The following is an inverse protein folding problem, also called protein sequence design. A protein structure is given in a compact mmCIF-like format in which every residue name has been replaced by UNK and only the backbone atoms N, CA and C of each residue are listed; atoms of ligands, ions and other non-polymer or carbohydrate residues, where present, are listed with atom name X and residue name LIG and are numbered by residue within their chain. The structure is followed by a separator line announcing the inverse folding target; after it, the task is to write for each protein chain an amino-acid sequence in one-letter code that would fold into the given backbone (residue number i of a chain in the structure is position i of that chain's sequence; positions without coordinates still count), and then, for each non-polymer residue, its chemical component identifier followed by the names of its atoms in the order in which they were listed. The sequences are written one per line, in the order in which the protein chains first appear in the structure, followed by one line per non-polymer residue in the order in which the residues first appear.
data_IF_432667283200
#
_entry.id   IF_432667283200
#
_cell.length_a   1.000
_cell.length_b   1.000
_cell.length_c   1.000
_cell.angle_alpha   90.00
_cell.angle_beta   90.00
_cell.angle_gamma   90.00
#
_symmetry.space_group_name_H-M   'P 1'
#
loop_
_entity.id
_entity.type
_entity.pdbx_description
1 polymer ?
#
# COMPACT_ATOMS: atom_id res chain seq x y z
N UNK A 1 -18.64 -6.10 -2.49
CA UNK A 1 -17.21 -5.73 -3.27
C UNK A 1 -16.99 -3.93 -2.14
N UNK A 2 -15.97 -3.92 -1.50
CA UNK A 2 -15.43 -3.20 -0.74
C UNK A 2 -15.14 -2.01 -1.63
N UNK A 3 -15.30 -0.76 -1.26
CA UNK A 3 -15.39 0.86 -1.78
C UNK A 3 -14.06 1.35 -1.08
N UNK A 4 -12.81 1.67 -1.76
CA UNK A 4 -12.14 2.71 -1.09
C UNK A 4 -11.66 4.25 -1.64
N UNK A 5 -11.54 4.78 -0.91
CA UNK A 5 -11.49 6.40 -1.64
C UNK A 5 -9.90 6.77 -1.08
N UNK A 6 -9.22 6.98 -2.31
CA UNK A 6 -7.58 7.96 -1.90
C UNK A 6 -7.99 9.44 -2.54
N UNK A 7 -7.50 10.24 -1.89
CA UNK A 7 -7.60 11.79 -2.57
C UNK A 7 -6.43 11.86 -2.15
N UNK A 8 -5.22 11.51 -2.21
CA UNK A 8 -3.94 11.52 -2.22
C UNK A 8 -3.57 13.05 -1.28
N UNK A 9 -3.89 13.45 -0.07
CA UNK A 9 -3.18 14.31 0.33
C UNK A 9 -4.13 15.63 0.19
N UNK A 10 -5.40 15.31 -0.65
CA UNK A 10 -5.54 17.19 -1.57
C UNK A 10 -6.34 17.68 -0.42
N UNK A 11 -6.85 17.44 0.82
CA UNK A 11 -8.31 18.15 1.19
C UNK A 11 -7.05 19.48 2.70
N UNK A 12 -8.16 20.06 2.79
CA UNK A 12 -7.70 20.58 3.84
C UNK A 12 -8.74 19.61 5.39
N UNK A 13 -8.09 19.82 5.97
CA UNK A 13 -8.52 19.31 7.70
C UNK A 13 -10.20 19.54 7.55
N UNK A 14 -10.88 20.60 7.36
CA UNK A 14 -12.38 20.93 7.40
C UNK A 14 -12.95 20.24 6.07
N UNK A 15 -12.44 20.16 4.76
CA UNK A 15 -13.26 19.40 3.73
C UNK A 15 -12.90 18.25 3.86
N UNK A 16 -11.92 17.46 4.54
CA UNK A 16 -11.70 15.99 4.79
C UNK A 16 -12.87 15.39 5.94
N UNK A 17 -13.10 16.23 6.88
CA UNK A 17 -13.62 15.65 7.52
C UNK A 17 -15.40 16.38 7.22
N UNK A 18 -15.53 16.88 5.86
CA UNK A 18 -16.67 16.89 5.27
C UNK A 18 -17.03 16.23 4.35
N UNK A 19 -16.06 15.53 3.93
CA UNK A 19 -16.16 14.51 2.42
C UNK A 19 -16.30 12.84 3.51
N UNK A 20 -15.03 13.24 4.50
CA UNK A 20 -15.20 12.03 4.81
C UNK A 20 -16.67 11.39 5.81
N UNK A 21 -17.31 12.25 6.13
CA UNK A 21 -18.77 11.80 6.65
C UNK A 21 -19.82 11.46 5.53
N UNK A 22 -19.38 12.22 4.31
CA UNK A 22 -20.20 11.61 3.35
C UNK A 22 -19.93 9.94 2.81
N UNK A 23 -18.37 9.85 2.89
CA UNK A 23 -18.02 8.80 2.86
C UNK A 23 -18.56 7.15 3.25
N UNK A 24 -18.58 7.77 4.70
CA UNK A 24 -19.27 6.77 5.87
C UNK A 24 -20.56 6.35 5.47
N UNK A 25 -21.48 7.27 5.18
CA UNK A 25 -22.93 7.83 5.00
C UNK A 25 -23.40 6.62 3.76
N UNK A 26 -21.95 6.77 3.00
CA UNK A 26 -22.13 5.41 1.90
C UNK A 26 -21.59 4.32 1.85
N UNK A 27 -20.99 4.08 2.90
CA UNK A 27 -20.19 2.83 3.93
C UNK A 27 -19.16 2.54 3.04
N UNK A 28 -18.37 3.16 2.57
CA UNK A 28 -16.79 3.44 1.75
C UNK A 28 -15.88 2.37 2.95
N UNK A 29 -14.92 1.47 2.63
CA UNK A 29 -14.46 0.78 3.60
C UNK A 29 -13.35 1.83 4.31
N UNK A 30 -12.39 2.46 3.71
CA UNK A 30 -11.36 3.36 4.73
C UNK A 30 -11.08 4.46 3.69
N UNK A 31 -11.16 5.42 4.40
CA UNK A 31 -10.89 7.06 3.06
C UNK A 31 -8.93 7.07 3.65
N UNK A 32 -8.13 7.06 2.43
CA UNK A 32 -6.60 6.89 2.14
C UNK A 32 -6.62 8.57 1.81
N UNK A 33 -5.56 8.91 2.35
CA UNK A 33 -4.81 10.03 2.71
C UNK A 33 -5.90 11.46 2.51
N UNK A 34 -6.55 11.42 3.59
CA UNK A 34 -7.64 12.75 3.49
C UNK A 34 -6.47 13.88 3.58
N UNK A 35 -5.15 13.74 4.24
CA UNK A 35 -4.08 15.15 4.57
C UNK A 35 -2.97 14.50 3.60
N UNK A 36 -2.41 14.88 3.43
CA UNK A 36 -0.79 15.00 3.61
C UNK A 36 -0.13 13.96 4.43
N UNK A 37 1.05 12.84 4.13
CA UNK A 37 1.19 12.40 5.28
C UNK A 37 2.23 13.03 6.29
N UNK A 38 2.70 13.93 5.83
CA UNK A 38 3.44 14.85 7.40
C UNK A 38 2.79 15.88 8.13
N UNK A 39 1.13 15.80 7.75
CA UNK A 39 0.62 16.92 8.75
C UNK A 39 -0.16 15.74 9.29
N UNK A 40 0.33 15.28 10.50
CA UNK A 40 0.16 14.39 11.17
C UNK A 40 -1.14 14.98 12.72
N UNK A 41 -0.84 15.96 12.72
CA UNK A 41 -1.71 16.83 13.99
C UNK A 41 -3.12 17.00 12.55
N UNK A 42 -2.68 17.09 11.02
CA UNK A 42 -4.22 17.36 10.60
C UNK A 42 -4.34 15.75 10.37
N UNK A 43 -4.29 14.66 10.44
CA UNK A 43 -4.37 13.49 10.68
C UNK A 43 -5.35 13.37 11.20
N UNK A 44 -4.29 13.42 12.41
CA UNK A 44 -4.87 13.21 13.68
C UNK A 44 -6.49 13.74 13.77
N UNK A 45 -6.54 14.63 14.15
CA UNK A 45 -8.02 15.81 14.05
C UNK A 45 -8.99 14.76 12.98
N UNK A 46 -8.40 14.90 11.72
CA UNK A 46 -9.67 14.05 10.98
C UNK A 46 -9.92 12.60 11.32
N UNK A 47 -9.41 11.84 11.74
CA UNK A 47 -9.69 10.60 12.48
C UNK A 47 -10.62 10.80 13.75
N UNK A 48 -10.15 11.79 14.38
CA UNK A 48 -10.66 11.95 15.87
C UNK A 48 -12.45 12.26 15.49
N UNK A 49 -12.46 12.63 13.97
CA UNK A 49 -13.89 13.63 13.72
C UNK A 49 -14.32 12.44 12.87
N UNK A 50 -13.86 10.89 12.94
CA UNK A 50 -15.14 10.45 11.47
C UNK A 50 -14.98 8.84 12.14
N UNK A 51 -15.72 7.99 11.65
CA UNK A 51 -15.84 6.22 12.19
C UNK A 51 -15.77 5.81 11.20
N UNK A 52 -15.08 6.03 9.56
CA UNK A 52 -14.37 5.44 9.11
C UNK A 52 -13.37 5.38 8.90
N UNK A 53 -12.49 4.23 9.02
CA UNK A 53 -11.18 4.03 8.45
C UNK A 53 -10.15 4.82 8.51
N UNK A 54 -9.30 5.78 8.73
CA UNK A 54 -8.21 6.16 7.84
C UNK A 54 -6.81 5.64 7.63
N UNK A 55 -6.94 5.87 6.48
CA UNK A 55 -5.33 4.79 5.58
C UNK A 55 -4.60 5.89 5.09
N UNK A 56 -3.67 5.84 5.69
CA UNK A 56 -1.96 6.36 4.92
C UNK A 56 -0.82 5.84 5.28
N UNK A 57 0.10 6.30 4.16
CA UNK A 57 1.53 6.04 4.70
C UNK A 57 2.27 5.67 3.52
N UNK A 58 2.10 5.57 1.76
CA UNK A 58 2.41 5.67 0.66
C UNK A 58 3.65 6.09 0.32
N UNK A 59 4.08 7.54 1.47
CA UNK A 59 5.08 8.54 0.66
C UNK A 59 5.97 8.20 2.13
N UNK A 60 5.93 7.50 2.75
CA UNK A 60 6.87 7.29 3.98
C UNK A 60 8.00 6.23 3.89
N UNK A 61 8.90 6.61 4.71
CA UNK A 61 10.13 5.86 4.09
C UNK A 61 10.90 5.09 5.53
N UNK A 62 10.40 5.43 6.22
CA UNK A 62 11.21 4.72 7.39
C UNK A 62 10.26 4.40 8.58
N UNK A 63 10.95 3.64 9.43
CA UNK A 63 10.32 2.90 10.55
C UNK A 63 10.17 3.59 12.20
N UNK A 64 10.42 4.80 11.65
CA UNK A 64 10.32 6.08 12.81
C UNK A 64 9.09 6.76 12.70
N UNK A 65 8.84 6.90 10.57
CA UNK A 65 7.86 7.72 10.29
C UNK A 65 6.75 6.83 10.80
N UNK A 66 6.74 5.83 10.53
CA UNK A 66 5.70 4.77 10.20
C UNK A 66 4.81 4.95 11.85
N UNK A 67 5.85 4.54 12.73
CA UNK A 67 5.60 5.17 14.03
C UNK A 67 4.83 5.81 14.53
N UNK A 68 5.30 7.05 14.54
CA UNK A 68 4.80 8.42 14.37
C UNK A 68 3.37 8.81 13.60
N UNK A 69 3.16 8.16 12.58
CA UNK A 69 2.28 7.88 12.09
C UNK A 69 1.02 7.60 12.43
N UNK A 70 1.64 5.66 13.04
CA UNK A 70 0.22 5.58 13.96
C UNK A 70 0.19 6.00 15.11
N UNK A 71 1.26 6.79 16.35
CA UNK A 71 0.65 7.57 17.78
C UNK A 71 0.39 8.79 16.96
N UNK A 72 0.85 9.24 16.32
CA UNK A 72 0.68 11.07 16.60
C UNK A 72 -0.64 11.10 15.48
N UNK A 73 -0.46 10.61 13.65
CA UNK A 73 -1.70 10.72 12.87
C UNK A 73 -3.11 10.11 13.30
N UNK A 74 -2.50 9.15 13.86
CA UNK A 74 -3.50 8.00 14.60
C UNK A 74 -4.85 7.57 13.46
N UNK A 75 -3.83 7.26 12.53
CA UNK A 75 -4.06 6.01 11.32
C UNK A 75 -4.84 5.15 11.50
N UNK A 76 -6.04 4.10 10.84
CA UNK A 76 -6.20 3.06 11.46
C UNK A 76 -5.76 2.01 10.54
N UNK A 77 -5.11 2.47 9.22
CA UNK A 77 -4.78 0.91 8.54
C UNK A 77 -2.97 2.11 8.07
N UNK A 78 -1.81 0.93 7.99
CA UNK A 78 -1.10 1.90 7.40
C UNK A 78 -0.54 0.95 6.08
N UNK A 79 0.18 2.21 4.62
CA UNK A 79 -0.15 1.30 3.41
C UNK A 79 1.12 1.59 2.87
N UNK A 80 2.33 0.86 3.53
CA UNK A 80 3.67 0.89 3.46
C UNK A 80 3.96 0.20 1.97
N UNK A 81 5.19 0.94 1.13
CA UNK A 81 5.76 0.67 0.09
C UNK A 81 6.42 -0.22 0.03
N UNK A 82 7.20 -1.35 -0.52
CA UNK A 82 8.33 -2.31 -0.19
C UNK A 82 9.32 -1.48 -1.08
N UNK A 83 8.85 -0.99 -2.34
CA UNK A 83 10.17 -0.28 -3.21
C UNK A 83 10.62 1.22 -3.00
N UNK A 84 9.53 1.91 -2.04
CA UNK A 84 9.91 3.11 -1.29
C UNK A 84 10.48 3.04 0.16
N UNK A 85 10.58 1.93 1.13
CA UNK A 85 11.18 1.88 1.99
C UNK A 85 12.50 1.52 1.91
N UNK A 86 13.60 0.94 2.57
CA UNK A 86 15.01 0.59 2.10
C UNK A 86 14.35 -1.28 2.27
N UNK A 87 13.69 -1.87 1.37
CA UNK A 87 13.55 -3.59 0.93
C UNK A 87 12.93 -4.13 2.48
N UNK A 88 12.97 -5.21 2.41
CA UNK A 88 12.31 -5.92 3.34
C UNK A 88 13.15 -6.33 4.74
N UNK A 89 13.79 -5.65 4.61
CA UNK A 89 14.31 -5.32 5.95
C UNK A 89 13.40 -4.48 7.26
N UNK A 90 13.50 -3.27 6.45
CA UNK A 90 12.63 -2.13 7.10
C UNK A 90 11.24 -2.73 7.08
N UNK A 91 10.74 -3.49 5.73
CA UNK A 91 9.26 -3.52 5.82
C UNK A 91 8.76 -4.19 7.03
N UNK A 92 9.59 -5.53 7.07
CA UNK A 92 9.47 -6.38 8.48
C UNK A 92 9.84 -5.79 9.63
N UNK A 93 10.52 -4.44 10.07
CA UNK A 93 10.76 -3.32 11.51
C UNK A 93 8.60 -2.68 11.32
N UNK A 94 8.69 -2.63 9.95
CA UNK A 94 7.31 -1.58 9.83
C UNK A 94 6.28 -2.18 10.42
N UNK A 95 6.60 -3.74 9.88
CA UNK A 95 5.19 -4.50 10.17
C UNK A 95 5.20 -5.17 11.77
N UNK A 96 7.11 -5.14 12.52
CA UNK A 96 6.04 -5.80 13.69
C UNK A 96 6.06 -4.37 14.46
N UNK A 97 6.23 -3.11 14.07
CA UNK A 97 5.52 -1.96 15.07
C UNK A 97 4.38 -1.79 15.02
N UNK A 98 3.53 -2.13 13.46
CA UNK A 98 2.06 -2.55 13.65
C UNK A 98 1.35 -3.32 13.89
N UNK A 99 2.35 -4.65 14.42
CA UNK A 99 1.55 -5.48 14.90
C UNK A 99 1.50 -5.73 16.77
N UNK A 100 2.05 -4.88 17.11
CA UNK A 100 2.81 -4.41 18.44
C UNK A 100 1.41 -3.04 18.75
N UNK A 101 1.33 -2.44 18.16
CA UNK A 101 0.07 -1.29 17.62
C UNK A 101 -1.15 -1.74 17.10
N UNK A 102 -0.83 -2.88 17.06
CA UNK A 102 -2.67 -3.53 16.59
C UNK A 102 -3.29 -2.85 15.68
N UNK A 103 -2.43 -2.42 14.60
CA UNK A 103 -2.77 -1.78 13.10
C UNK A 103 -2.85 -2.65 12.41
N UNK A 104 -3.59 -2.80 11.11
CA UNK A 104 -3.16 -3.68 9.96
C UNK A 104 -2.66 -2.72 8.91
N UNK A 105 -1.99 -3.53 8.19
CA UNK A 105 -1.70 -3.35 6.89
C UNK A 105 -2.23 -3.40 5.63
N UNK A 106 -1.87 -2.60 5.02
CA UNK A 106 -2.43 -3.26 3.69
C UNK A 106 -1.66 -1.99 2.96
N UNK A 107 -0.62 -2.77 1.98
CA UNK A 107 0.15 -2.41 0.75
C UNK A 107 -0.03 -1.41 -0.35
N UNK A 108 0.58 -0.45 -0.26
CA UNK A 108 0.55 0.30 -1.13
C UNK A 108 1.67 -0.04 -2.55
N UNK A 109 0.95 -0.81 -3.88
CA UNK A 109 1.27 -1.49 -4.75
C UNK A 109 1.05 -0.53 -5.89
N UNK A 110 1.22 0.64 -6.08
CA UNK A 110 1.08 1.05 -7.59
C UNK A 110 2.13 0.80 -9.05
N UNK A 111 3.48 0.10 -8.49
CA UNK A 111 4.78 0.07 -9.46
C UNK A 111 4.74 -1.74 -9.73
N UNK A 112 4.46 -2.05 -11.25
CA UNK A 112 4.14 -3.43 -11.38
C UNK A 112 5.03 -3.97 -11.43
N UNK A 113 4.83 -5.40 -11.89
CA UNK A 113 5.64 -6.85 -11.20
C UNK A 113 6.76 -7.03 -10.74
N UNK A 114 7.95 -6.35 -10.31
CA UNK A 114 8.93 -6.65 -9.52
C UNK A 114 8.69 -6.72 -8.07
N UNK A 115 7.80 -5.28 -7.75
CA UNK A 115 7.32 -5.24 -6.60
C UNK A 115 5.91 -5.67 -5.90
N UNK A 116 5.29 -6.21 -7.16
CA UNK A 116 3.96 -6.67 -6.82
C UNK A 116 4.79 -8.11 -6.25
N UNK A 117 5.20 -8.58 -6.57
CA UNK A 117 5.97 -9.98 -6.47
C UNK A 117 6.26 -10.14 -4.67
N UNK A 118 7.55 -8.57 -4.71
CA UNK A 118 7.89 -8.70 -3.55
C UNK A 118 7.15 -8.37 -2.15
N UNK A 119 5.81 -8.00 -2.71
CA UNK A 119 4.69 -7.27 -1.52
C UNK A 119 4.22 -8.69 -1.34
N UNK A 120 4.22 -9.59 -2.84
CA UNK A 120 2.85 -10.73 -2.31
C UNK A 120 3.74 -12.22 -1.27
N UNK A 121 5.44 -12.22 -1.44
CA UNK A 121 6.25 -12.55 -0.47
C UNK A 121 5.97 -12.00 1.06
N UNK A 122 5.64 -10.40 0.91
CA UNK A 122 5.75 -10.18 2.38
C UNK A 122 4.22 -10.49 3.11
N UNK A 123 3.53 -10.47 2.02
CA UNK A 123 2.00 -10.84 2.67
C UNK A 123 1.56 -12.19 3.02
N UNK A 124 2.35 -13.00 2.21
CA UNK A 124 2.08 -14.33 2.23
C UNK A 124 2.80 -14.99 3.49
N UNK A 125 4.37 -13.81 3.62
CA UNK A 125 5.22 -14.55 5.22
C UNK A 125 4.89 -13.56 6.69
N UNK A 126 3.37 -12.18 6.55
CA UNK A 126 3.48 -11.94 7.51
C UNK A 126 2.04 -11.91 7.84
N UNK A 127 1.60 -12.06 9.34
CA UNK A 127 0.43 -11.75 10.10
C UNK A 127 0.05 -10.33 10.59
N UNK A 128 -1.45 -10.11 10.31
CA UNK A 128 -1.97 -8.46 10.47
C UNK A 128 -1.96 -7.53 9.30
N UNK A 129 -1.82 -8.62 7.90
CA UNK A 129 -2.21 -8.00 6.79
C UNK A 129 -3.19 -8.88 6.39
N UNK A 130 -4.83 -8.60 6.64
CA UNK A 130 -5.80 -9.22 7.11
C UNK A 130 -6.60 -8.56 5.41
N UNK A 131 -6.63 -7.78 4.76
CA UNK A 131 -7.16 -7.13 3.79
C UNK A 131 -6.76 -7.62 2.27
N UNK A 132 -7.45 -7.38 1.49
CA UNK A 132 -7.49 -7.61 -0.31
C UNK A 132 -5.97 -6.87 -0.46
N UNK A 133 -4.49 -6.74 -0.99
CA UNK A 133 -3.69 -6.11 -1.45
C UNK A 133 -3.91 -5.46 -2.45
N UNK A 134 -3.61 -4.11 -2.95
CA UNK A 134 -3.75 -3.18 -3.81
C UNK A 134 -2.61 -3.98 -4.79
N UNK A 135 -3.64 -4.00 -6.61
CA UNK A 135 -3.30 -4.99 -7.57
C UNK A 135 -3.59 -3.90 -8.46
N UNK A 136 -3.25 -2.77 -9.33
CA UNK A 136 -3.19 -1.72 -10.32
C UNK A 136 -3.60 -2.83 -11.84
N UNK A 137 -5.02 -2.42 -11.80
CA UNK A 137 -5.07 -3.05 -13.31
C UNK A 137 -5.40 -2.58 -14.28
N UNK A 138 -5.09 -1.15 -14.25
CA UNK A 138 -5.26 -0.16 -14.97
C UNK A 138 -3.94 -0.41 -16.16
N UNK A 139 -3.89 -0.06 -17.29
CA UNK A 139 -3.20 -0.25 -18.17
C UNK A 139 -2.01 0.03 -18.26
N UNK A 140 -0.55 -0.47 -17.84
CA UNK A 140 0.74 -0.11 -17.23
C UNK A 140 1.45 -0.01 -18.77
N UNK A 141 2.27 0.52 -19.35
CA UNK A 141 2.86 0.16 -20.78
C UNK A 141 4.12 -0.72 -19.95
N UNK A 142 4.83 -0.50 -19.50
CA UNK A 142 6.01 -1.56 -18.46
C UNK A 142 5.15 -2.87 -17.98
N UNK A 143 3.95 -3.50 -18.09
CA UNK A 143 3.38 -4.24 -17.81
C UNK A 143 3.17 -5.23 -19.13
N UNK A 144 2.17 -3.95 -19.56
CA UNK A 144 1.37 -4.91 -21.08
C UNK A 144 1.96 -4.66 -22.29
N UNK A 145 2.56 -3.90 -22.74
CA UNK A 145 3.71 -3.31 -23.86
C UNK A 145 4.60 -3.72 -23.53
N UNK A 146 5.91 -3.90 -22.77
CA UNK A 146 6.90 -4.11 -22.19
C UNK A 146 7.33 -5.18 -21.59
N UNK A 147 6.47 -6.22 -21.76
CA UNK A 147 6.65 -7.89 -20.25
C UNK A 147 7.93 -8.35 -20.50
N UNK A 148 8.44 -7.23 -18.75
CA UNK A 148 10.10 -7.64 -18.71
C UNK A 148 10.02 -9.10 -17.68
N UNK A 149 8.92 -9.98 -17.35
CA UNK A 149 9.12 -11.01 -16.69
C UNK A 149 9.26 -12.63 -18.20
N UNK A 150 9.93 -13.01 -17.98
CA UNK A 150 10.07 -14.53 -18.70
C UNK A 150 8.21 -15.11 -18.66
N UNK A 151 7.81 -15.02 -17.74
CA UNK A 151 6.28 -15.77 -17.62
C UNK A 151 5.56 -14.52 -16.95
N UNK A 152 4.50 -14.50 -17.20
CA UNK A 152 3.61 -13.54 -16.29
C UNK A 152 2.84 -13.61 -15.15
N UNK A 153 2.52 -13.20 -14.16
CA UNK A 153 2.20 -13.62 -12.85
C UNK A 153 0.81 -14.13 -13.06
N UNK A 154 0.86 -15.31 -12.40
CA UNK A 154 -0.41 -16.16 -12.00
C UNK A 154 -1.54 -15.47 -11.33
N UNK A 155 -2.68 -14.85 -11.79
CA UNK A 155 -3.58 -14.28 -11.13
C UNK A 155 -4.77 -15.26 -11.51
N UNK A 156 -5.46 -15.77 -10.71
CA UNK A 156 -6.94 -16.11 -10.58
C UNK A 156 -7.81 -16.09 -9.50
N UNK A 157 -8.80 -15.73 -10.17
CA UNK A 157 -9.66 -15.27 -9.23
C UNK A 157 -9.84 -14.37 -8.24
N UNK A 158 -9.17 -13.65 -8.72
CA UNK A 158 -8.69 -12.35 -7.75
C UNK A 158 -7.48 -12.53 -6.42
N UNK A 159 -6.81 -13.90 -6.86
CA UNK A 159 -5.79 -14.55 -6.48
C UNK A 159 -4.77 -14.06 -6.70
N UNK A 160 -3.33 -14.08 -6.36
CA UNK A 160 -1.72 -13.88 -6.77
C UNK A 160 -1.56 -14.91 -5.74
N UNK A 161 -1.00 -15.96 -7.46
CA UNK A 161 -0.08 -17.57 -6.65
C UNK A 161 1.51 -16.61 -6.37
N UNK A 162 1.67 -16.74 -4.98
CA UNK A 162 3.42 -16.25 -4.98
C UNK A 162 4.35 -17.48 -5.19
N UNK A 163 5.21 -16.81 -6.11
CA UNK A 163 6.18 -17.81 -6.83
C UNK A 163 7.07 -18.15 -5.78
N UNK A 164 7.87 -19.76 -5.94
CA UNK A 164 8.06 -20.64 -4.57
C UNK A 164 9.76 -20.79 -5.42
N UNK A 165 10.29 -20.01 -6.30
CA UNK A 165 11.66 -20.40 -6.35
C UNK A 165 12.61 -19.53 -6.11
N UNK A 166 13.86 -19.47 -6.28
CA UNK A 166 14.96 -19.08 -6.05
C UNK A 166 14.69 -16.98 -5.94
N UNK A 167 14.95 -16.71 -4.76
CA UNK A 167 15.16 -14.83 -4.75
C UNK A 167 13.67 -14.51 -4.77
N UNK A 168 13.27 -13.79 -5.41
CA UNK A 168 11.31 -13.36 -5.80
C UNK A 168 10.75 -14.62 -6.37
N UNK A 169 11.43 -16.02 -7.15
CA UNK A 169 10.74 -17.17 -7.65
C UNK A 169 10.43 -15.92 -8.51
N UNK A 170 11.01 -15.46 -9.78
CA UNK A 170 10.23 -15.04 -10.89
C UNK A 170 11.67 -15.02 -11.96
N UNK A 171 12.02 -15.07 -12.99
CA UNK A 171 12.91 -15.07 -13.97
C UNK A 171 12.66 -13.52 -15.25
N UNK A 172 13.31 -12.59 -15.46
CA UNK A 172 13.34 -11.40 -16.35
C UNK A 172 13.69 -11.86 -17.36
N UNK A 173 13.19 -11.45 -18.59
CA UNK A 173 13.45 -11.09 -20.10
C UNK A 173 14.68 -9.93 -19.76
N UNK A 174 16.14 -10.84 -19.65
CA UNK A 174 17.02 -9.30 -19.75
C UNK A 174 17.26 -8.58 -21.11
N UNK A 175 16.85 -9.62 -21.89
CA UNK A 175 16.45 -8.35 -23.35
C UNK A 175 15.86 -7.39 -23.16
N UNK A 176 14.58 -7.92 -23.24
CA UNK A 176 13.53 -6.47 -22.33
C UNK A 176 14.05 -5.64 -21.48
N UNK A 177 14.41 -5.89 -20.64
CA UNK A 177 15.22 -5.21 -19.56
C UNK A 177 16.26 -4.24 -20.32
N UNK A 178 17.24 -4.92 -20.98
CA UNK A 178 18.20 -4.15 -21.48
C UNK A 178 17.72 -2.88 -22.81
N UNK A 179 16.33 -3.70 -23.32
CA UNK A 179 16.46 -2.48 -24.62
C UNK A 179 15.31 -1.18 -24.11
N UNK A 180 14.71 -1.44 -22.53
CA UNK A 180 14.22 -0.31 -21.87
C UNK A 180 15.52 0.55 -21.06
N UNK A 181 16.44 -0.04 -20.63
CA UNK A 181 17.72 1.01 -20.06
C UNK A 181 18.42 1.69 -21.35
N UNK A 182 17.88 1.74 -22.60
CA UNK A 182 18.86 2.29 -23.13
C UNK A 182 20.33 1.76 -23.76
#
# INVERSE_FOLDING_TARGET
MDILVDVNGAYSVHHAIEIGKHLQDLGVFHFEEPRPHYDLEGLSRVADALDIPIASGEMIYSEYEYRDLILRGKVDIIQPDIVKTPGFTTFLKIAEIASVLGVPITCHNTQPIVSTVAHAHFVAATLGVPYAQEYNIEHVSIRDDYPILAEPLKIKDGLLEVPDGPGLGIELDMDMVRRLAG
#
